data_IF_729059055424
#
_entry.id   IF_729059055424
#
_cell.length_a   1.000
_cell.length_b   1.000
_cell.length_c   1.000
_cell.angle_alpha   90.00
_cell.angle_beta   90.00
_cell.angle_gamma   90.00
#
_symmetry.space_group_name_H-M   'P 1'
#
loop_
_entity.id
_entity.type
_entity.pdbx_description
1 polymer ?
#
# COMPACT_ATOMS: atom_id res chain seq x y z
N UNK A 1 -16.68 -12.27 6.74
CA UNK A 1 -15.83 -11.02 7.74
C UNK A 1 -15.25 -11.77 8.59
N UNK A 2 -13.60 -11.36 8.43
CA UNK A 2 -12.92 -12.18 9.43
C UNK A 2 -12.86 -11.12 10.41
N UNK A 3 -12.46 -11.74 11.66
CA UNK A 3 -12.67 -11.18 13.21
C UNK A 3 -11.98 -9.98 13.14
N UNK A 4 -10.58 -10.20 12.37
CA UNK A 4 -8.94 -9.00 12.17
C UNK A 4 -10.38 -7.77 11.69
N UNK A 5 -11.12 -8.19 10.53
CA UNK A 5 -11.11 -6.87 9.93
C UNK A 5 -11.71 -6.08 10.60
N UNK A 6 -12.42 -6.35 11.67
CA UNK A 6 -13.52 -5.28 12.51
C UNK A 6 -12.44 -4.44 13.23
N UNK A 7 -11.33 -4.80 13.47
CA UNK A 7 -10.51 -3.21 13.86
C UNK A 7 -9.60 -2.65 12.97
N UNK A 8 -9.66 -2.94 11.89
CA UNK A 8 -9.59 -1.98 10.44
C UNK A 8 -10.30 -0.54 10.74
N UNK A 9 -9.55 0.50 11.04
CA UNK A 9 -10.25 1.68 11.00
C UNK A 9 -9.44 2.76 9.56
N UNK A 10 -8.40 2.35 8.93
CA UNK A 10 -7.83 3.37 7.81
C UNK A 10 -8.81 2.20 6.89
N UNK A 11 -8.15 3.80 5.73
CA UNK A 11 -9.12 3.26 4.22
C UNK A 11 -8.26 3.89 3.01
N UNK A 12 -8.53 2.88 2.31
CA UNK A 12 -7.33 2.90 0.79
C UNK A 12 -7.97 3.56 -0.25
N UNK A 13 -7.95 4.47 -0.90
CA UNK A 13 -7.85 4.42 -2.57
C UNK A 13 -6.86 3.74 -3.47
N UNK A 14 -6.65 3.05 -4.57
CA UNK A 14 -6.33 1.84 -5.30
C UNK A 14 -6.04 2.53 -6.29
N UNK A 15 -5.29 3.08 -6.93
CA UNK A 15 -4.66 3.63 -7.79
C UNK A 15 -4.20 2.17 -9.09
N UNK A 16 -4.08 2.13 -10.15
CA UNK A 16 -3.39 1.06 -11.30
C UNK A 16 -2.85 2.21 -12.46
N UNK A 17 -1.80 2.07 -12.87
CA UNK A 17 -1.23 2.62 -14.34
C UNK A 17 -1.79 1.17 -15.44
N UNK A 18 -2.88 1.92 -16.15
CA UNK A 18 -3.46 1.69 -17.27
C UNK A 18 -2.73 2.04 -18.76
N UNK A 19 -2.84 1.42 -19.83
CA UNK A 19 -2.42 1.92 -20.63
C UNK A 19 -3.33 2.06 -21.76
N UNK A 20 -3.30 3.23 -22.23
CA UNK A 20 -4.64 4.50 -22.50
C UNK A 20 -4.00 4.76 -23.95
N UNK A 21 -4.91 4.39 -25.39
CA UNK A 21 -4.36 4.52 -26.78
C UNK A 21 -5.16 6.17 -26.79
N UNK A 22 -4.55 7.15 -26.86
CA UNK A 22 -4.66 8.56 -27.48
C UNK A 22 -4.60 8.85 -28.91
N UNK A 23 -5.02 9.29 -29.95
CA UNK A 23 -4.55 9.17 -30.89
C UNK A 23 -3.23 8.68 -31.53
N UNK A 24 -3.20 7.20 -31.62
CA UNK A 24 -2.47 6.32 -32.01
C UNK A 24 -1.12 6.35 -31.54
N UNK A 25 -0.96 6.48 -30.17
CA UNK A 25 -0.17 6.63 -29.44
C UNK A 25 -0.34 6.08 -27.69
N UNK A 26 0.45 5.14 -27.30
CA UNK A 26 0.24 4.53 -26.11
C UNK A 26 0.71 5.75 -25.01
N UNK A 27 -0.44 5.79 -24.16
CA UNK A 27 -0.01 6.77 -22.57
C UNK A 27 0.08 5.80 -21.81
N UNK A 28 0.93 5.98 -20.45
CA UNK A 28 0.28 5.75 -19.34
C UNK A 28 -0.24 6.26 -18.35
N UNK A 29 -1.57 6.01 -17.81
CA UNK A 29 -2.79 6.99 -17.07
C UNK A 29 -2.58 6.25 -15.79
N UNK A 30 -2.77 7.03 -14.44
CA UNK A 30 -2.80 6.37 -13.41
C UNK A 30 -4.60 6.47 -13.17
N UNK A 31 -5.25 5.60 -13.16
CA UNK A 31 -6.88 5.22 -12.57
C UNK A 31 -6.84 4.80 -11.59
N UNK A 32 -8.19 5.55 -10.83
CA UNK A 32 -8.62 5.37 -9.27
C UNK A 32 -9.53 4.10 -10.00
N UNK A 33 -8.90 2.43 -9.47
CA UNK A 33 -10.10 1.35 -9.31
C UNK A 33 -10.89 1.36 -8.61
N UNK A 34 -10.52 1.82 -6.80
CA UNK A 34 -11.27 1.51 -6.33
C UNK A 34 -11.64 2.66 -4.97
N UNK A 35 -12.42 2.78 -4.33
CA UNK A 35 -12.54 3.81 -3.46
C UNK A 35 -12.81 3.64 -2.09
N UNK A 36 -11.90 4.58 -0.80
CA UNK A 36 -12.06 4.12 0.47
C UNK A 36 -12.26 2.52 0.94
N UNK A 37 -11.55 1.91 0.20
CA UNK A 37 -11.77 0.19 1.00
C UNK A 37 -11.04 -0.07 2.34
N UNK A 38 -11.63 -1.02 3.00
CA UNK A 38 -11.21 -1.12 4.41
C UNK A 38 -9.58 -1.60 4.08
N UNK A 39 -8.77 -0.93 4.65
CA UNK A 39 -7.52 -1.52 5.16
C UNK A 39 -7.10 -1.71 6.65
N UNK A 40 -5.74 -2.02 6.73
CA UNK A 40 -5.12 -1.66 7.90
C UNK A 40 -3.28 -1.34 7.70
N UNK A 41 -2.92 -0.09 7.69
CA UNK A 41 -1.71 0.31 7.27
C UNK A 41 -0.39 0.48 9.04
N UNK A 42 0.05 -0.98 8.44
CA UNK A 42 1.24 -1.22 10.00
C UNK A 42 2.32 -0.46 10.07
N UNK A 43 3.26 -0.07 10.71
CA UNK A 43 4.97 -0.04 10.68
C UNK A 43 5.19 -1.19 11.13
N UNK A 44 5.84 -1.39 10.73
CA UNK A 44 6.90 -3.21 10.83
C UNK A 44 7.98 -2.26 12.02
N UNK A 45 9.10 -3.17 12.07
CA UNK A 45 10.03 -3.12 13.32
C UNK A 45 11.38 -2.14 12.08
N UNK A 46 11.80 -1.31 12.96
CA UNK A 46 12.96 -0.99 12.94
C UNK A 46 14.39 -1.00 13.04
N UNK A 47 15.00 -2.04 11.94
CA UNK A 47 15.97 -2.33 11.95
C UNK A 47 17.12 -1.33 11.55
N UNK A 48 18.76 -1.24 12.46
CA UNK A 48 19.56 -0.35 12.58
C UNK A 48 20.62 -1.43 11.68
N UNK A 49 21.00 -1.27 10.40
CA UNK A 49 21.64 -2.17 9.67
C UNK A 49 22.88 -1.62 9.12
N UNK A 50 23.35 -0.44 10.07
CA UNK A 50 24.71 0.31 9.90
C UNK A 50 25.48 -0.42 10.41
N UNK A 51 26.87 -1.10 9.75
CA UNK A 51 27.97 -1.45 9.64
C UNK A 51 29.07 0.09 9.27
N UNK A 52 29.33 0.20 10.01
CA UNK A 52 30.25 1.93 10.02
C UNK A 52 29.45 3.04 10.44
N UNK A 53 29.50 2.99 11.32
CA UNK A 53 29.52 5.45 11.78
C UNK A 53 28.19 5.82 11.30
N UNK A 54 27.34 5.49 10.52
CA UNK A 54 26.23 5.83 9.84
C UNK A 54 24.92 5.05 10.01
N UNK A 55 24.04 5.31 11.58
CA UNK A 55 23.14 4.10 11.19
C UNK A 55 22.25 4.48 10.15
N UNK A 56 22.30 3.52 9.28
CA UNK A 56 20.53 3.36 8.04
C UNK A 56 19.63 2.85 8.81
N UNK A 57 18.44 3.66 9.09
CA UNK A 57 17.12 2.80 9.66
C UNK A 57 16.83 2.51 8.91
N UNK A 58 16.19 1.29 8.71
CA UNK A 58 15.32 0.59 7.57
C UNK A 58 14.07 0.56 8.30
N UNK A 59 12.63 1.14 7.89
CA UNK A 59 11.37 0.95 8.46
C UNK A 59 10.61 0.40 7.79
N UNK A 60 10.41 -0.60 8.13
CA UNK A 60 9.51 -1.80 7.48
C UNK A 60 8.13 -1.19 7.38
N UNK A 61 7.04 -1.41 6.16
CA UNK A 61 5.12 -0.80 5.98
C UNK A 61 4.67 -2.25 5.91
N UNK A 62 3.83 -2.41 6.23
CA UNK A 62 2.77 -3.21 5.36
C UNK A 62 1.35 -2.92 5.72
N UNK A 63 0.69 -3.33 4.74
CA UNK A 63 -0.21 -2.86 4.57
C UNK A 63 -1.41 -4.35 4.49
N UNK A 64 -2.87 -4.19 5.35
CA UNK A 64 -3.59 -5.60 5.15
C UNK A 64 -4.82 -5.14 4.68
N UNK A 65 -5.01 -6.42 3.62
CA UNK A 65 -6.65 -5.75 3.35
C UNK A 65 -7.49 -7.05 3.01
N UNK A 66 -8.58 -7.08 2.60
CA UNK A 66 -9.42 -7.93 2.54
C UNK A 66 -8.90 -9.06 1.73
N UNK A 67 -9.20 -10.65 2.01
CA UNK A 67 -9.26 -11.27 0.91
C UNK A 67 -9.88 -11.03 -0.53
N UNK A 68 -10.78 -10.50 -0.50
CA UNK A 68 -11.45 -10.26 -2.05
C UNK A 68 -10.41 -8.89 -2.43
N UNK A 69 -10.01 -8.02 -2.28
CA UNK A 69 -9.53 -6.93 -2.48
C UNK A 69 -8.84 -7.14 -3.83
N UNK A 70 -8.83 -6.18 -4.82
CA UNK A 70 -7.87 -6.31 -5.96
C UNK A 70 -7.00 -5.42 -5.37
N UNK A 71 -5.58 -5.93 -4.98
CA UNK A 71 -4.78 -4.87 -4.89
C UNK A 71 -3.82 -5.84 -5.36
N UNK A 72 -2.62 -5.20 -6.43
CA UNK A 72 -2.22 -5.77 -7.16
C UNK A 72 -0.74 -5.27 -7.07
N UNK A 73 0.48 -5.84 -6.74
CA UNK A 73 2.31 -5.04 -6.83
C UNK A 73 2.40 -4.55 -8.23
N UNK A 74 3.27 -3.11 -7.57
CA UNK A 74 3.03 -1.57 -8.35
C UNK A 74 2.11 -1.38 -8.19
N UNK A 75 0.68 -1.22 -7.96
CA UNK A 75 -0.21 -0.41 -7.74
C UNK A 75 0.50 0.69 -6.90
N UNK A 76 -0.37 2.11 -6.52
CA UNK A 76 -0.46 3.29 -5.98
C UNK A 76 -1.46 3.19 -4.99
N UNK A 77 -1.68 3.86 -3.58
CA UNK A 77 -2.41 3.51 -2.34
C UNK A 77 -1.97 4.59 -2.12
N UNK A 78 -3.38 5.64 -1.37
CA UNK A 78 -3.51 6.78 -0.99
C UNK A 78 -4.17 6.43 0.45
N UNK A 79 -3.14 5.78 1.43
CA UNK A 79 -4.40 5.91 2.72
C UNK A 79 -4.50 6.64 3.50
N UNK A 80 -5.83 7.17 3.88
CA UNK A 80 -6.42 7.66 4.88
C UNK A 80 -6.74 6.93 6.12
N UNK A 81 -5.11 7.33 7.13
CA UNK A 81 -5.40 6.96 8.39
C UNK A 81 -6.30 7.52 9.22
N UNK A 82 -6.92 7.03 10.67
CA UNK A 82 -8.13 7.38 11.30
C UNK A 82 -7.95 8.66 12.06
N UNK A 83 -6.40 8.96 12.07
CA UNK A 83 -6.20 10.95 12.17
C UNK A 83 -6.55 11.48 11.34
N UNK A 84 -6.90 11.30 10.30
CA UNK A 84 -7.22 12.10 8.57
C UNK A 84 -5.71 12.31 8.03
N UNK A 85 -4.70 11.39 8.66
CA UNK A 85 -3.58 11.62 7.96
C UNK A 85 -3.34 11.06 6.23
N UNK A 86 -3.37 11.75 4.91
CA UNK A 86 -2.92 10.55 4.17
C UNK A 86 -1.73 10.26 4.13
N UNK A 87 -1.57 9.27 3.71
CA UNK A 87 0.18 8.71 3.31
C UNK A 87 -0.15 7.91 1.86
N UNK A 88 0.57 8.30 1.22
CA UNK A 88 1.18 7.35 -0.58
C UNK A 88 1.67 6.53 -0.39
N UNK A 89 1.59 5.57 -0.95
CA UNK A 89 2.55 3.91 -0.96
C UNK A 89 2.40 3.43 -1.99
N UNK A 90 3.39 3.62 -2.58
CA UNK A 90 3.82 1.87 -3.59
C UNK A 90 3.35 0.41 -3.12
N UNK A 91 2.91 -0.14 -3.89
CA UNK A 91 2.60 -1.65 -3.02
C UNK A 91 3.67 -2.39 -3.64
N UNK A 92 4.48 -3.29 -3.02
CA UNK A 92 5.63 -3.89 -3.21
C UNK A 92 4.49 -5.79 -3.09
N UNK A 93 5.75 -6.71 -2.75
CA UNK A 93 5.26 -8.00 -2.36
C UNK A 93 4.33 -8.01 -2.31
N UNK A 94 3.57 -8.95 -2.25
CA UNK A 94 2.13 -9.45 -1.86
C UNK A 94 1.95 -11.24 -1.10
N UNK A 95 1.45 -11.16 0.08
CA UNK A 95 1.29 -12.56 1.11
C UNK A 95 -0.15 -13.05 0.88
N UNK A 96 -0.81 -13.51 0.52
CA UNK A 96 -2.54 -13.77 0.36
C UNK A 96 -2.61 -14.95 1.56
N UNK A 97 -3.25 -14.69 2.34
CA UNK A 97 -3.97 -15.25 4.00
C UNK A 97 -5.58 -15.87 3.05
N UNK A 98 -6.13 -16.56 4.16
CA UNK A 98 -7.44 -17.22 3.79
C UNK A 98 -8.52 -16.08 4.19
N UNK A 99 -7.75 -14.84 5.16
CA UNK A 99 -8.99 -14.22 5.93
C UNK A 99 -8.21 -12.76 5.65
N UNK A 100 -7.49 -12.34 5.09
CA UNK A 100 -6.93 -11.14 4.94
C UNK A 100 -5.27 -11.30 3.87
N UNK A 101 -4.90 -10.47 3.44
CA UNK A 101 -3.74 -10.53 2.20
C UNK A 101 -2.71 -9.39 3.40
N UNK A 102 -1.38 -9.64 2.67
CA UNK A 102 -0.44 -8.35 3.55
C UNK A 102 0.48 -7.87 2.02
N UNK A 103 0.92 -7.05 2.03
CA UNK A 103 1.48 -6.15 1.17
C UNK A 103 2.82 -5.55 2.06
N UNK A 104 3.87 -5.67 1.58
CA UNK A 104 4.92 -4.84 1.82
C UNK A 104 5.05 -3.86 0.58
N UNK A 105 4.98 -2.12 1.78
CA UNK A 105 4.66 -1.32 1.25
C UNK A 105 5.76 -0.30 1.54
N UNK A 106 6.29 0.72 0.31
CA UNK A 106 7.41 1.99 0.20
C UNK A 106 6.68 3.30 0.61
N UNK A 107 6.99 3.95 1.65
CA UNK A 107 6.37 5.65 1.14
C UNK A 107 7.16 5.99 -0.09
N UNK A 108 6.20 7.14 -0.27
CA UNK A 108 6.73 8.20 -1.32
C UNK A 108 7.84 9.27 -1.16
N UNK A 109 7.32 9.77 0.38
CA UNK A 109 7.81 10.50 1.54
C UNK A 109 8.89 10.78 2.09
N UNK A 110 9.88 9.06 1.37
CA UNK A 110 11.28 9.11 1.88
C UNK A 110 12.14 9.33 0.91
N UNK A 111 11.97 9.50 -0.26
CA UNK A 111 12.97 9.77 -1.32
C UNK A 111 14.41 10.84 -0.92
#
# INVERSE_FOLDING_TARGET
MSVLQRFWKDRMDIYRWVEVVEGGFTKQKKELLYRNVKCHYSKGQLVNTGEDSVPTLITSHTLFCGPDVDLQEGDEVVVTQRNGKQVTLTVGEGFPYSTHQEFSVKREDTA
#
